data_IF_315450427336
#
_entry.id   IF_315450427336
#
_cell.length_a   1.000
_cell.length_b   1.000
_cell.length_c   1.000
_cell.angle_alpha   90.00
_cell.angle_beta   90.00
_cell.angle_gamma   90.00
#
_symmetry.space_group_name_H-M   'P 1'
#
loop_
_entity.id
_entity.type
_entity.pdbx_description
1 polymer ?
#
# COMPACT_ATOMS: atom_id res chain seq x y z
N UNK A 1 -31.30 8.70 -5.56
CA UNK A 1 -30.17 8.74 -6.97
C UNK A 1 -28.80 8.97 -6.03
N UNK A 2 -27.91 8.24 -5.65
CA UNK A 2 -26.37 8.84 -4.90
C UNK A 2 -25.57 9.20 -5.71
N UNK A 3 -25.61 10.27 -6.19
CA UNK A 3 -24.65 10.95 -6.91
C UNK A 3 -23.48 11.21 -6.39
N UNK A 4 -22.58 10.00 -6.69
CA UNK A 4 -21.37 9.59 -5.89
C UNK A 4 -20.21 11.24 -7.06
N UNK A 5 -19.73 11.74 -6.04
CA UNK A 5 -18.50 12.83 -6.50
C UNK A 5 -17.66 12.51 -7.05
N UNK A 6 -17.25 12.53 -8.21
CA UNK A 6 -15.93 12.36 -8.19
C UNK A 6 -14.45 12.10 -7.22
N UNK A 7 -14.94 12.76 -6.21
CA UNK A 7 -13.69 12.33 -4.91
C UNK A 7 -14.37 11.06 -4.72
N UNK A 8 -15.27 11.04 -4.18
CA UNK A 8 -16.01 9.72 -3.35
C UNK A 8 -15.74 8.68 -3.85
N UNK A 9 -15.56 8.50 -5.03
CA UNK A 9 -15.42 7.18 -5.63
C UNK A 9 -13.56 6.83 -5.40
N UNK A 10 -12.86 8.12 -6.06
CA UNK A 10 -11.23 8.06 -5.53
C UNK A 10 -10.93 7.55 -4.55
N UNK A 11 -11.76 8.24 -3.10
CA UNK A 11 -12.20 7.77 -1.72
C UNK A 11 -12.22 6.10 -1.60
N UNK A 12 -13.07 5.67 -2.61
CA UNK A 12 -13.75 3.86 -2.23
C UNK A 12 -12.36 3.10 -2.94
N UNK A 13 -11.92 3.69 -4.00
CA UNK A 13 -11.03 2.95 -4.84
C UNK A 13 -9.63 3.16 -4.07
N UNK A 14 -9.63 4.11 -3.41
CA UNK A 14 -7.96 3.86 -2.40
C UNK A 14 -8.11 3.44 -1.38
N UNK A 15 -8.95 3.42 -0.73
CA UNK A 15 -9.38 2.20 0.53
C UNK A 15 -9.78 0.57 0.23
N UNK A 16 -10.02 0.49 -0.90
CA UNK A 16 -10.24 -0.99 -1.52
C UNK A 16 -8.90 -1.72 -1.91
N UNK A 17 -7.75 -0.76 -2.75
CA UNK A 17 -6.05 -0.75 -2.93
C UNK A 17 -5.79 -0.77 -1.91
N UNK A 18 -5.64 0.06 -0.48
CA UNK A 18 -5.51 0.13 0.38
C UNK A 18 -5.50 -1.60 1.30
N UNK A 19 -6.76 -1.85 1.20
CA UNK A 19 -7.02 -2.91 1.78
C UNK A 19 -6.64 -4.02 0.98
N UNK A 20 -6.69 -3.82 0.19
CA UNK A 20 -5.72 -5.22 -0.53
C UNK A 20 -4.28 -5.23 -0.56
N UNK A 21 -3.80 -4.23 -0.29
CA UNK A 21 -2.06 -3.93 -0.30
C UNK A 21 -1.91 -4.78 1.52
N UNK A 22 -2.71 -4.81 2.67
CA UNK A 22 -2.92 -5.11 3.40
C UNK A 22 -2.73 -6.84 3.62
N UNK A 23 -3.59 -7.07 2.93
CA UNK A 23 -4.05 -8.68 2.49
C UNK A 23 -2.79 -9.37 2.00
N UNK A 24 -2.11 -8.62 1.45
CA UNK A 24 -0.38 -8.64 0.77
C UNK A 24 0.20 -8.94 1.66
N UNK A 25 0.51 -8.09 2.12
CA UNK A 25 1.27 -8.05 3.46
C UNK A 25 1.04 -8.36 4.73
N UNK A 26 0.20 -8.86 5.49
CA UNK A 26 -0.27 -10.23 5.91
C UNK A 26 0.05 -11.20 5.28
N UNK A 27 -0.49 -11.39 4.28
CA UNK A 27 0.28 -12.92 3.62
C UNK A 27 1.34 -13.00 3.39
N UNK A 28 2.25 -12.28 3.18
CA UNK A 28 3.68 -12.24 2.96
C UNK A 28 4.28 -12.92 4.38
N UNK A 29 3.92 -11.99 5.51
CA UNK A 29 4.40 -12.11 6.67
C UNK A 29 3.74 -13.61 7.18
N UNK A 30 3.15 -13.57 7.35
CA UNK A 30 2.01 -15.14 7.44
C UNK A 30 3.37 -16.56 6.27
N UNK A 31 3.36 -16.45 5.21
CA UNK A 31 4.39 -17.31 4.58
C UNK A 31 6.08 -17.25 4.91
N UNK A 32 6.20 -16.30 5.26
CA UNK A 32 8.04 -15.80 5.57
C UNK A 32 7.90 -17.13 7.26
N UNK A 33 7.16 -16.36 8.01
CA UNK A 33 6.84 -17.38 9.10
C UNK A 33 7.34 -18.36 9.53
N UNK A 34 5.95 -19.15 7.91
CA UNK A 34 5.46 -20.65 8.16
C UNK A 34 6.00 -21.20 7.13
N UNK A 35 7.78 -20.21 6.78
CA UNK A 35 9.00 -21.26 5.52
C UNK A 35 8.00 -21.32 4.82
N UNK A 36 6.99 -21.47 4.63
CA UNK A 36 6.29 -21.38 3.36
C UNK A 36 6.67 -20.30 1.93
N UNK A 37 8.22 -20.41 1.52
CA UNK A 37 8.11 -19.42 0.36
C UNK A 37 7.53 -20.25 -1.20
N UNK A 38 6.50 -19.70 -1.40
CA UNK A 38 5.76 -19.81 -2.45
C UNK A 38 5.99 -19.17 -4.08
N UNK A 39 5.54 -19.42 -4.98
CA UNK A 39 5.98 -18.40 -5.97
C UNK A 39 4.09 -17.04 -5.73
N UNK A 40 3.93 -17.36 -4.71
CA UNK A 40 2.85 -16.67 -4.57
C UNK A 40 3.80 -15.01 -3.63
N UNK A 41 4.49 -15.64 -3.00
CA UNK A 41 5.16 -14.47 -1.93
C UNK A 41 6.61 -14.06 -2.95
N UNK A 42 6.70 -14.16 -4.25
CA UNK A 42 7.59 -13.72 -4.97
C UNK A 42 6.69 -12.72 -6.08
N UNK A 43 5.31 -13.01 -6.35
CA UNK A 43 4.54 -12.33 -7.02
C UNK A 43 3.65 -11.27 -6.04
N UNK A 44 3.41 -11.46 -4.92
CA UNK A 44 3.30 -10.10 -3.63
C UNK A 44 4.76 -8.99 -3.58
N UNK A 45 5.59 -9.76 -3.77
CA UNK A 45 6.92 -8.98 -3.48
C UNK A 45 6.90 -8.18 -4.61
N UNK A 46 6.88 -8.47 -5.62
CA UNK A 46 6.77 -8.05 -7.15
C UNK A 46 6.12 -7.02 -6.99
N UNK A 47 4.38 -6.93 -6.87
CA UNK A 47 3.26 -6.13 -6.72
C UNK A 47 3.80 -5.02 -5.81
N UNK A 48 4.43 -4.91 -4.60
CA UNK A 48 4.76 -4.09 -3.65
C UNK A 48 6.17 -2.96 -4.64
N UNK A 49 6.74 -3.96 -4.94
CA UNK A 49 7.98 -3.00 -5.66
C UNK A 49 7.49 -2.33 -6.77
N UNK A 50 6.47 -2.90 -7.46
CA UNK A 50 5.77 -2.02 -8.43
C UNK A 50 4.88 -0.50 -8.12
N UNK A 51 4.52 -0.89 -7.21
CA UNK A 51 3.68 0.07 -6.02
C UNK A 51 4.74 1.29 -5.68
N UNK A 52 5.50 1.00 -4.95
CA UNK A 52 7.27 1.34 -4.44
C UNK A 52 7.66 2.08 -5.35
N UNK A 53 7.72 1.46 -6.69
CA UNK A 53 8.51 2.47 -8.08
C UNK A 53 7.43 3.15 -8.42
N UNK A 54 6.31 3.14 -8.26
CA UNK A 54 5.25 4.32 -8.85
C UNK A 54 5.24 5.40 -8.13
N UNK A 55 5.34 5.16 -6.73
CA UNK A 55 5.56 6.38 -5.51
C UNK A 55 6.43 7.06 -5.72
N UNK A 56 8.05 6.07 -6.22
CA UNK A 56 8.96 6.95 -6.71
C UNK A 56 9.19 8.03 -7.42
N UNK A 57 8.29 7.02 -8.88
CA UNK A 57 8.09 8.44 -9.86
C UNK A 57 7.43 9.72 -9.72
N UNK A 58 6.31 9.46 -9.03
CA UNK A 58 5.40 10.47 -8.52
C UNK A 58 5.61 11.04 -7.00
N UNK A 59 6.84 11.57 -7.05
CA UNK A 59 7.69 11.76 -5.87
C UNK A 59 7.06 11.78 -4.73
N UNK A 60 6.66 9.99 -3.94
CA UNK A 60 6.26 9.84 -2.94
C UNK A 60 4.82 10.37 -2.57
N UNK A 61 4.05 10.97 -4.00
CA UNK A 61 2.59 10.65 -4.02
C UNK A 61 1.89 9.87 -4.63
N UNK A 62 0.61 8.70 -4.14
CA UNK A 62 0.13 8.16 -4.70
C UNK A 62 -0.33 8.76 -6.63
N UNK A 63 -0.54 8.30 -7.71
CA UNK A 63 -1.45 9.25 -8.75
C UNK A 63 -2.50 9.34 -8.74
N UNK A 64 -3.63 8.50 -7.58
CA UNK A 64 -4.95 9.20 -7.30
C UNK A 64 -5.00 10.04 -6.68
N UNK A 65 -3.86 10.24 -5.39
CA UNK A 65 -4.06 11.47 -4.81
C UNK A 65 -3.59 12.89 -5.60
N UNK A 66 -3.14 12.84 -6.83
CA UNK A 66 -2.88 13.77 -7.79
C UNK A 66 -3.66 14.21 -8.28
N UNK A 67 -4.74 13.02 -8.87
CA UNK A 67 -5.95 13.16 -9.46
C UNK A 67 -7.61 13.78 -8.35
N UNK A 68 -7.08 12.95 -7.62
CA UNK A 68 -7.84 13.42 -6.10
C UNK A 68 -7.91 15.25 -5.55
N UNK A 69 -6.51 15.65 -6.00
CA UNK A 69 -6.23 16.78 -5.86
C UNK A 69 -6.89 18.44 -6.69
N UNK A 70 -7.23 17.44 -7.66
CA UNK A 70 -8.19 18.43 -9.30
C UNK A 70 -9.18 18.47 -8.69
N UNK A 71 -10.14 17.33 -7.71
CA UNK A 71 -11.16 17.84 -7.40
C UNK A 71 -11.73 17.94 -5.40
N UNK A 72 -10.38 18.39 -5.25
CA UNK A 72 -10.85 18.58 -3.77
C UNK A 72 -9.36 19.60 -3.31
N UNK A 73 -9.49 20.62 -2.77
CA UNK A 73 -8.91 22.14 -2.41
C UNK A 73 -8.25 21.45 -0.73
N UNK A 74 -9.16 20.50 -0.38
CA UNK A 74 -8.76 19.91 1.20
C UNK A 74 -6.91 19.65 1.63
N UNK A 75 -6.52 20.19 2.41
CA UNK A 75 -5.20 20.62 2.94
C UNK A 75 -4.77 18.75 3.82
N UNK A 76 -5.93 18.01 4.06
CA UNK A 76 -6.31 17.12 5.28
C UNK A 76 -5.17 15.84 4.24
N UNK A 77 -4.37 15.21 5.16
CA UNK A 77 -3.61 13.52 4.19
C UNK A 77 -4.80 12.67 4.18
N UNK A 78 -6.39 12.72 4.45
CA UNK A 78 -6.87 11.77 4.44
C UNK A 78 -8.23 12.17 3.69
N UNK A 79 -7.60 13.11 2.73
CA UNK A 79 -8.48 13.72 1.65
C UNK A 79 -9.18 12.68 0.69
N UNK A 80 -7.83 11.91 0.05
CA UNK A 80 -8.15 11.01 -0.65
C UNK A 80 -8.53 9.38 0.00
N UNK A 81 -8.95 9.42 0.92
CA UNK A 81 -8.75 8.23 1.14
C UNK A 81 -9.80 8.01 2.80
N UNK A 82 -10.27 6.76 3.32
CA UNK A 82 -11.21 6.78 3.83
C UNK A 82 -10.69 6.38 4.98
N UNK A 83 -9.69 6.93 6.05
CA UNK A 83 -8.59 6.63 6.97
C UNK A 83 -8.82 7.81 8.06
N UNK A 84 -8.13 7.88 9.00
CA UNK A 84 -7.94 8.55 10.32
C UNK A 84 -6.86 9.33 9.89
N UNK A 85 -6.80 10.61 9.81
CA UNK A 85 -5.33 11.76 9.37
C UNK A 85 -4.21 11.03 9.45
N UNK A 86 -3.70 10.74 10.99
CA UNK A 86 -2.81 10.28 11.91
C UNK A 86 -2.45 9.22 10.40
N UNK A 87 -3.12 8.11 10.06
CA UNK A 87 -2.84 6.83 9.81
C UNK A 87 -2.54 6.99 8.05
N UNK A 88 -3.25 8.21 7.16
CA UNK A 88 -3.29 8.37 6.53
C UNK A 88 -1.53 9.21 6.20
N UNK A 89 -1.28 9.85 6.51
CA UNK A 89 -0.21 10.29 6.72
C UNK A 89 1.58 9.85 7.35
N UNK A 90 1.46 8.57 8.17
CA UNK A 90 1.84 7.57 8.61
C UNK A 90 2.24 6.09 7.42
N UNK A 91 1.00 6.42 7.03
CA UNK A 91 0.63 4.98 5.98
C UNK A 91 2.29 4.22 5.33
N UNK A 92 2.58 5.37 4.18
CA UNK A 92 3.97 4.66 3.27
C UNK A 92 4.76 4.50 4.59
N UNK A 93 5.30 5.08 5.54
CA UNK A 93 6.29 5.21 6.17
C UNK A 93 6.28 3.33 7.39
N UNK A 94 4.80 3.30 7.54
CA UNK A 94 4.39 2.22 8.17
C UNK A 94 4.39 0.85 7.27
N UNK A 95 3.88 0.73 6.27
CA UNK A 95 4.25 -0.13 5.16
C UNK A 95 5.98 -0.33 4.58
N UNK A 96 6.52 0.46 4.15
CA UNK A 96 7.52 0.56 3.42
C UNK A 96 8.73 -0.23 5.23
N UNK A 97 8.33 0.05 6.12
CA UNK A 97 9.13 -0.76 7.44
C UNK A 97 8.16 -2.04 7.30
N UNK A 98 7.02 -2.54 7.37
CA UNK A 98 7.15 -3.88 7.55
C UNK A 98 7.25 -4.89 6.20
N UNK A 99 7.08 -4.08 4.83
CA UNK A 99 8.15 -4.45 3.91
C UNK A 99 9.62 -5.40 3.70
N UNK A 100 9.97 -3.77 4.61
CA UNK A 100 11.79 -4.23 4.48
C UNK A 100 11.85 -5.74 5.84
N UNK A 101 11.27 -5.41 6.62
CA UNK A 101 11.15 -6.43 7.94
C UNK A 101 10.62 -7.78 7.07
N UNK A 102 10.00 -8.13 5.97
CA UNK A 102 9.55 -9.30 5.38
C UNK A 102 10.75 -9.72 4.54
N UNK A 103 11.34 -8.62 3.88
CA UNK A 103 12.55 -9.02 3.11
C UNK A 103 13.70 -9.41 4.21
N UNK A 104 13.97 -8.69 4.85
CA UNK A 104 14.92 -9.27 5.62
C UNK A 104 14.95 -10.68 6.30
N UNK A 105 13.90 -11.00 6.71
CA UNK A 105 13.08 -11.98 7.06
C UNK A 105 13.07 -13.32 6.25
N UNK A 106 12.54 -12.94 4.66
CA UNK A 106 12.87 -13.68 3.38
C UNK A 106 14.42 -13.82 3.00
N UNK A 107 15.19 -13.13 3.13
CA UNK A 107 16.71 -13.05 2.89
C UNK A 107 17.47 -14.13 3.61
N UNK A 108 16.66 -14.29 5.25
CA UNK A 108 17.43 -15.14 6.35
C UNK A 108 16.24 -16.06 6.12
N UNK A 109 15.54 -16.51 5.73
CA UNK A 109 15.02 -17.68 5.30
C UNK A 109 15.67 -18.63 4.38
N UNK A 110 16.07 -17.86 3.19
CA UNK A 110 16.53 -17.80 1.80
C UNK A 110 18.02 -18.66 2.19
N UNK A 111 18.55 -17.62 2.72
CA UNK A 111 20.60 -18.04 3.62
C UNK A 111 20.64 -19.35 4.35
N UNK A 112 19.27 -19.37 5.51
CA UNK A 112 19.55 -20.55 6.55
C UNK A 112 18.65 -21.72 6.12
N UNK A 113 18.55 -21.91 4.29
CA UNK A 113 17.82 -23.06 4.35
C UNK A 113 19.27 -23.87 3.48
#
# INVERSE_FOLDING_TARGET
MIVLSKLTIIKIIHTVIWFFFNVVIFYLFYAVISNKIDKLVWIGVGIILIEGCILLIFKNKCPLTIIARRYSNSTKDNFDIFLPNWLAKYNKLIYTIIFILIVILLIYRITNR
#
